data_IF_879517589105
#
_entry.id   IF_879517589105
#
_cell.length_a   1.000
_cell.length_b   1.000
_cell.length_c   1.000
_cell.angle_alpha   90.00
_cell.angle_beta   90.00
_cell.angle_gamma   90.00
#
_symmetry.space_group_name_H-M   'P 1'
#
loop_
_entity.id
_entity.type
_entity.pdbx_description
1 polymer ?
#
# COMPACT_ATOMS: atom_id res chain seq x y z
N UNK A 1 -14.11 7.23 -6.96
CA UNK A 1 -13.03 7.62 -8.38
C UNK A 1 -12.19 6.57 -7.40
N UNK A 2 -12.62 5.39 -7.04
CA UNK A 2 -11.53 4.55 -7.29
C UNK A 2 -11.82 3.11 -7.45
N UNK A 3 -12.88 2.70 -7.63
CA UNK A 3 -13.80 1.00 -7.89
C UNK A 3 -13.12 0.85 -9.11
N UNK A 4 -12.80 1.52 -10.35
CA UNK A 4 -12.09 1.09 -11.75
C UNK A 4 -11.21 0.21 -11.66
N UNK A 5 -10.06 0.44 -10.41
CA UNK A 5 -8.89 -0.01 -10.08
C UNK A 5 -8.91 -1.40 -9.33
N UNK A 6 -10.19 -1.44 -8.68
CA UNK A 6 -10.21 -2.28 -7.45
C UNK A 6 -10.03 -3.74 -7.67
N UNK A 7 -10.32 -3.80 -9.35
CA UNK A 7 -10.34 -5.02 -10.13
C UNK A 7 -9.03 -5.39 -10.52
N UNK A 8 -8.17 -4.23 -10.88
CA UNK A 8 -7.00 -4.42 -11.17
C UNK A 8 -6.23 -4.62 -10.36
N UNK A 9 -6.56 -3.85 -8.91
CA UNK A 9 -5.66 -3.89 -7.93
C UNK A 9 -5.45 -5.71 -7.22
N UNK A 10 -6.72 -6.21 -7.40
CA UNK A 10 -7.00 -7.89 -6.77
C UNK A 10 -6.46 -8.32 -7.69
N UNK A 11 -6.37 -8.20 -9.04
CA UNK A 11 -5.89 -9.18 -10.29
C UNK A 11 -4.38 -9.14 -9.91
N UNK A 12 -3.56 -7.59 -9.60
CA UNK A 12 -2.16 -7.38 -9.94
C UNK A 12 -1.90 -8.02 -8.36
N UNK A 13 -2.45 -7.82 -7.47
CA UNK A 13 -2.21 -8.49 -6.35
C UNK A 13 -1.87 -10.38 -6.39
N UNK A 14 -3.16 -10.65 -7.21
CA UNK A 14 -2.78 -12.50 -6.88
C UNK A 14 -1.78 -12.49 -8.46
N UNK A 15 -1.29 -11.73 -8.97
CA UNK A 15 -0.41 -11.67 -10.39
C UNK A 15 0.91 -11.62 -10.04
N UNK A 16 1.15 -10.57 -9.21
CA UNK A 16 2.49 -10.13 -9.08
C UNK A 16 2.60 -10.09 -7.52
N UNK A 17 3.88 -11.11 -6.96
CA UNK A 17 3.55 -11.26 -5.72
C UNK A 17 4.75 -9.74 -5.50
N UNK A 18 5.18 -9.20 -5.94
CA UNK A 18 5.61 -7.85 -5.43
C UNK A 18 4.71 -7.01 -5.61
N UNK A 19 3.40 -6.79 -5.67
CA UNK A 19 2.35 -6.25 -5.53
C UNK A 19 1.72 -6.77 -4.49
N UNK A 20 1.85 -7.78 -4.33
CA UNK A 20 1.37 -8.42 -2.71
C UNK A 20 2.29 -8.32 -1.14
N UNK A 21 3.77 -8.28 -1.58
CA UNK A 21 4.80 -7.15 -0.81
C UNK A 21 4.46 -6.43 -0.14
N UNK A 22 4.15 -5.19 -1.35
CA UNK A 22 3.91 -4.07 -0.82
C UNK A 22 2.68 -3.61 -0.31
N UNK A 23 1.69 -4.13 -0.37
CA UNK A 23 0.36 -4.32 0.05
C UNK A 23 0.44 -5.11 1.56
N UNK A 24 1.01 -6.07 1.71
CA UNK A 24 1.52 -6.48 3.25
C UNK A 24 2.15 -5.29 3.79
N UNK A 25 2.96 -4.81 3.21
CA UNK A 25 4.15 -3.46 4.03
C UNK A 25 2.76 -2.65 4.57
N UNK A 26 1.76 -2.25 3.39
CA UNK A 26 0.88 -1.33 3.64
C UNK A 26 0.21 -1.60 4.57
N UNK A 27 -0.38 -2.78 4.79
CA UNK A 27 -1.51 -3.27 5.97
C UNK A 27 -0.78 -3.10 6.92
N UNK A 28 0.49 -3.60 7.50
CA UNK A 28 1.24 -3.67 8.79
C UNK A 28 1.15 -2.25 8.88
N UNK A 29 1.70 -1.40 8.22
CA UNK A 29 2.14 -0.07 8.85
C UNK A 29 0.51 0.93 9.17
N UNK A 30 -0.49 0.22 8.17
CA UNK A 30 -1.56 0.60 8.73
C UNK A 30 -1.83 0.43 9.70
N UNK A 31 -1.96 -1.16 10.31
CA UNK A 31 -2.44 -1.86 11.62
C UNK A 31 -1.34 -1.03 12.34
N UNK A 32 -0.35 -1.10 12.49
CA UNK A 32 0.80 -0.24 13.39
C UNK A 32 0.24 1.29 13.94
N UNK A 33 -0.21 2.06 12.50
CA UNK A 33 -0.58 3.22 12.80
C UNK A 33 -2.16 2.81 13.75
N UNK A 34 -2.97 2.36 13.19
CA UNK A 34 -4.47 2.20 14.20
C UNK A 34 -4.08 1.56 15.28
N UNK A 35 -2.57 0.88 15.74
CA UNK A 35 -2.33 0.57 16.99
C UNK A 35 -1.85 1.56 17.66
N UNK A 36 -1.25 2.39 17.55
CA UNK A 36 -0.95 3.70 17.98
C UNK A 36 -1.69 4.42 17.81
N UNK A 37 -2.55 4.86 17.31
CA UNK A 37 -3.63 5.75 17.64
C UNK A 37 -4.91 4.99 18.72
N UNK A 38 -5.10 3.93 18.72
CA UNK A 38 -5.70 3.10 19.82
C UNK A 38 -4.87 2.91 20.96
N UNK A 39 -3.59 3.36 21.29
CA UNK A 39 -3.09 3.78 22.36
C UNK A 39 -2.53 2.80 22.92
N UNK A 40 -2.21 1.47 21.86
CA UNK A 40 -1.28 0.30 22.06
C UNK A 40 -0.25 0.15 22.34
N UNK A 41 0.35 0.75 21.15
CA UNK A 41 1.73 1.49 21.06
C UNK A 41 1.80 2.93 21.15
N UNK A 42 3.18 3.03 21.87
CA UNK A 42 3.55 4.67 21.93
C UNK A 42 4.46 4.67 20.79
N UNK A 43 4.40 5.01 19.29
CA UNK A 43 5.16 5.00 18.72
C UNK A 43 5.85 6.58 18.58
N UNK A 44 6.86 7.11 18.94
CA UNK A 44 7.65 8.68 18.32
C UNK A 44 7.17 8.94 17.29
N UNK A 45 7.05 10.73 16.96
CA UNK A 45 6.56 11.30 16.20
C UNK A 45 7.63 11.37 14.94
N UNK A 46 8.79 10.79 15.23
CA UNK A 46 9.87 9.72 14.14
C UNK A 46 9.77 8.96 13.58
N UNK A 47 9.30 8.01 14.31
CA UNK A 47 8.25 7.16 13.77
C UNK A 47 6.96 6.75 13.11
N UNK A 48 6.22 7.74 13.25
CA UNK A 48 4.84 8.35 12.85
C UNK A 48 5.59 8.91 11.58
N UNK A 49 6.40 9.91 11.49
CA UNK A 49 6.75 10.50 10.56
C UNK A 49 7.26 9.68 8.88
N UNK A 50 7.99 8.43 9.87
CA UNK A 50 8.97 7.31 8.49
C UNK A 50 7.17 6.43 8.21
N UNK A 51 6.49 5.84 9.06
CA UNK A 51 5.42 5.21 8.79
C UNK A 51 4.17 6.15 7.72
N UNK A 52 4.24 7.28 7.51
CA UNK A 52 3.55 8.38 6.74
C UNK A 52 4.48 8.43 4.97
N UNK A 53 5.76 8.15 5.64
CA UNK A 53 7.10 8.55 4.21
C UNK A 53 6.49 7.45 3.77
N UNK A 54 6.49 6.09 4.47
CA UNK A 54 6.39 4.59 4.13
C UNK A 54 5.16 4.34 3.27
N UNK A 55 3.92 4.72 3.93
CA UNK A 55 3.02 4.32 3.33
C UNK A 55 2.46 5.45 1.74
N UNK A 56 3.34 6.81 1.91
CA UNK A 56 3.37 7.65 0.50
C UNK A 56 3.69 6.69 -0.60
N UNK A 57 5.48 6.43 -0.07
CA UNK A 57 6.02 5.41 -1.05
C UNK A 57 5.28 4.09 -1.71
N UNK A 58 4.50 3.35 -0.66
CA UNK A 58 3.92 2.27 -0.85
C UNK A 58 3.55 2.34 -2.47
N UNK A 59 2.19 4.03 -1.88
CA UNK A 59 1.18 3.82 -2.72
C UNK A 59 1.45 4.37 -4.23
N UNK A 60 2.92 5.07 -3.79
CA UNK A 60 3.62 5.37 -5.48
C UNK A 60 3.94 4.26 -6.05
N UNK A 61 4.57 3.08 -5.73
CA UNK A 61 5.11 2.21 -5.98
C UNK A 61 3.79 1.04 -6.85
N UNK A 62 3.33 1.13 -6.21
CA UNK A 62 1.47 0.20 -5.97
C UNK A 62 1.01 1.01 -7.47
N UNK A 63 0.68 2.12 -7.47
CA UNK A 63 0.40 3.09 -8.28
C UNK A 63 1.25 2.30 -9.47
N UNK A 64 2.55 3.07 -9.63
CA UNK A 64 3.48 2.76 -10.68
C UNK A 64 2.94 1.55 -11.32
N UNK A 65 2.87 -0.21 -10.52
CA UNK A 65 2.50 -0.88 -10.92
C UNK A 65 1.14 -1.24 -11.74
N UNK A 66 0.46 -0.73 -11.12
CA UNK A 66 -1.00 -0.70 -11.25
C UNK A 66 -1.10 0.19 -13.09
N UNK A 67 0.24 1.14 -13.12
CA UNK A 67 -0.47 1.89 -14.49
C UNK A 67 0.71 0.81 -15.50
N UNK A 68 1.75 0.27 -15.01
CA UNK A 68 2.62 -0.47 -15.64
C UNK A 68 1.95 -1.61 -16.01
N UNK A 69 0.91 -2.52 -15.26
CA UNK A 69 0.03 -3.45 -15.50
C UNK A 69 -0.61 -3.33 -16.73
N UNK A 70 -1.59 -2.27 -15.95
CA UNK A 70 -2.90 -1.39 -17.20
C UNK A 70 -1.99 -1.60 -18.61
N UNK A 71 -0.86 -0.71 -18.45
CA UNK A 71 -0.44 -1.12 -20.11
C UNK A 71 -0.02 -2.21 -20.34
N UNK A 72 1.02 -2.92 -19.86
CA UNK A 72 0.60 -4.46 -20.04
C UNK A 72 -0.50 -5.13 -20.97
N UNK A 73 -1.17 -4.65 -20.10
CA UNK A 73 -2.32 -5.17 -20.65
C UNK A 73 -3.85 -5.14 -21.44
N UNK A 74 -3.01 -3.29 -22.28
CA UNK A 74 -4.05 -2.58 -23.13
C UNK A 74 -5.33 -2.29 -22.12
N UNK A 75 -5.03 -2.04 -21.19
CA UNK A 75 -6.85 -1.75 -20.59
C UNK A 75 -6.65 -0.29 -20.34
#
# INVERSE_FOLDING_TARGET
MLHEYREVISKLKVDNAHFAKIFEKHNELDQKIADVDAGREHLSDADLDVLKKEKLRLKDEAYAMIVAYKKEHNL
#
